data_IF_077845389700
#
_entry.id   IF_077845389700
#
_cell.length_a   1.000
_cell.length_b   1.000
_cell.length_c   1.000
_cell.angle_alpha   90.00
_cell.angle_beta   90.00
_cell.angle_gamma   90.00
#
_symmetry.space_group_name_H-M   'P 1'
#
loop_
_entity.id
_entity.type
_entity.pdbx_description
1 polymer ?
#
# COMPACT_ATOMS: atom_id res chain seq x y z
N UNK A 1 -29.94 -15.48 -9.34
CA UNK A 1 -28.56 -15.94 -10.11
C UNK A 1 -28.23 -14.67 -11.35
N UNK A 2 -27.17 -14.80 -11.74
CA UNK A 2 -27.19 -13.66 -13.19
C UNK A 2 -27.36 -14.72 -14.45
N UNK A 3 -28.15 -14.52 -15.70
CA UNK A 3 -28.34 -14.66 -16.18
C UNK A 3 -27.24 -14.98 -17.43
N UNK A 4 -26.48 -14.10 -17.57
CA UNK A 4 -25.78 -13.69 -18.82
C UNK A 4 -24.19 -13.18 -18.20
N UNK A 5 -23.78 -13.62 -18.21
CA UNK A 5 -21.87 -13.88 -18.22
C UNK A 5 -20.81 -14.41 -19.42
N UNK A 6 -20.20 -12.92 -19.49
CA UNK A 6 -19.01 -13.55 -20.38
C UNK A 6 -17.88 -14.21 -19.70
N UNK A 7 -16.67 -14.71 -20.25
CA UNK A 7 -15.64 -14.88 -20.22
C UNK A 7 -14.85 -13.53 -20.01
N UNK A 8 -14.23 -13.47 -18.64
CA UNK A 8 -13.40 -12.09 -18.69
C UNK A 8 -11.98 -12.30 -19.80
N UNK A 9 -11.50 -11.47 -20.20
CA UNK A 9 -10.47 -11.20 -20.83
C UNK A 9 -9.26 -11.12 -20.28
N UNK A 10 -8.30 -11.66 -20.99
CA UNK A 10 -6.70 -11.48 -20.50
C UNK A 10 -6.45 -9.89 -20.27
N UNK A 11 -5.87 -9.56 -19.24
CA UNK A 11 -5.59 -8.31 -19.10
C UNK A 11 -6.41 -7.00 -19.06
N UNK A 12 -7.77 -8.22 -18.67
CA UNK A 12 -8.95 -6.92 -18.82
C UNK A 12 -9.27 -6.65 -17.31
N UNK A 13 -9.74 -5.22 -16.61
CA UNK A 13 -9.76 -5.18 -15.41
C UNK A 13 -10.95 -5.60 -14.73
N UNK A 14 -11.04 -6.13 -13.60
CA UNK A 14 -11.88 -7.20 -13.02
C UNK A 14 -13.44 -6.28 -12.84
N UNK A 15 -13.32 -4.86 -12.67
CA UNK A 15 -14.31 -3.68 -11.92
C UNK A 15 -14.88 -3.45 -13.88
N UNK A 16 -14.07 -3.16 -14.57
CA UNK A 16 -14.78 -2.71 -16.04
C UNK A 16 -15.51 -4.04 -16.83
N UNK A 17 -15.07 -5.68 -16.31
CA UNK A 17 -15.70 -6.75 -16.63
C UNK A 17 -17.05 -7.10 -15.82
N UNK A 18 -17.04 -6.69 -14.78
CA UNK A 18 -18.06 -7.00 -14.27
C UNK A 18 -19.23 -5.53 -14.40
N UNK A 19 -19.35 -4.22 -14.27
CA UNK A 19 -19.40 -3.41 -15.52
C UNK A 19 -20.89 -4.03 -16.62
N UNK A 20 -19.40 -4.94 -17.09
CA UNK A 20 -20.73 -5.36 -18.34
C UNK A 20 -21.15 -6.29 -18.38
N UNK A 21 -21.06 -7.59 -16.86
CA UNK A 21 -22.32 -7.98 -16.71
C UNK A 21 -23.32 -7.31 -15.79
N UNK A 22 -23.21 -6.25 -15.29
CA UNK A 22 -24.33 -5.53 -15.22
C UNK A 22 -25.34 -5.20 -16.10
N UNK A 23 -24.63 -4.43 -17.41
CA UNK A 23 -25.06 -4.04 -18.56
C UNK A 23 -25.71 -5.10 -19.42
N UNK A 24 -25.37 -6.61 -19.21
CA UNK A 24 -25.96 -7.35 -20.20
C UNK A 24 -26.62 -7.80 -19.07
N UNK A 25 -27.08 -7.70 -17.57
CA UNK A 25 -28.21 -8.61 -16.91
C UNK A 25 -29.42 -7.35 -17.01
N UNK A 26 -29.10 -6.16 -17.14
CA UNK A 26 -29.68 -4.72 -17.08
C UNK A 26 -29.84 -4.64 -15.70
N UNK A 27 -29.34 -4.98 -15.16
CA UNK A 27 -28.62 -4.56 -13.98
C UNK A 27 -27.59 -3.09 -13.15
N UNK A 28 -28.33 -2.67 -11.88
CA UNK A 28 -27.82 -1.21 -11.40
C UNK A 28 -26.62 -1.81 -10.02
N UNK A 29 -25.82 -1.29 -9.77
CA UNK A 29 -24.55 -1.68 -9.09
C UNK A 29 -25.39 -2.33 -7.67
N UNK A 30 -26.40 -1.52 -7.29
CA UNK A 30 -26.91 -1.73 -6.15
C UNK A 30 -27.37 -3.33 -6.48
N UNK A 31 -27.96 -3.61 -7.34
CA UNK A 31 -29.06 -4.78 -7.59
C UNK A 31 -28.13 -5.61 -7.58
N UNK A 32 -27.05 -5.68 -8.53
CA UNK A 32 -25.74 -6.42 -8.55
C UNK A 32 -24.85 -6.48 -6.99
N UNK A 33 -24.96 -6.03 -6.25
CA UNK A 33 -24.70 -6.18 -4.91
C UNK A 33 -25.36 -6.73 -3.85
N UNK A 34 -26.83 -6.63 -4.29
CA UNK A 34 -27.96 -7.42 -3.07
C UNK A 34 -27.76 -8.86 -3.91
N UNK A 35 -27.90 -9.29 -5.02
CA UNK A 35 -27.87 -10.70 -5.65
C UNK A 35 -26.30 -11.19 -5.03
N UNK A 36 -24.97 -10.80 -5.56
CA UNK A 36 -24.28 -10.93 -4.87
C UNK A 36 -24.08 -11.15 -3.50
N UNK A 37 -23.93 -9.75 -2.95
CA UNK A 37 -23.00 -9.45 -1.26
C UNK A 37 -24.39 -9.61 -0.36
N UNK A 38 -25.69 -9.40 -0.68
CA UNK A 38 -26.45 -9.34 -0.08
C UNK A 38 -26.97 -8.19 0.67
N UNK A 39 -25.97 -7.00 0.17
CA UNK A 39 -25.83 -5.53 0.89
C UNK A 39 -26.17 -4.53 -0.35
N UNK A 40 -27.02 -3.70 0.19
CA UNK A 40 -27.48 -2.63 -0.54
C UNK A 40 -26.33 -1.00 -0.94
N UNK A 41 -25.65 -1.05 0.35
CA UNK A 41 -24.71 0.12 0.58
C UNK A 41 -23.39 0.15 -0.47
N UNK A 42 -22.55 -0.70 -1.29
CA UNK A 42 -21.49 -1.08 -1.87
C UNK A 42 -21.91 -0.18 -3.06
N UNK A 43 -20.69 0.88 -2.73
CA UNK A 43 -19.85 1.24 -4.48
C UNK A 43 -19.08 0.61 -4.93
N UNK A 44 -19.18 0.23 -6.66
CA UNK A 44 -17.83 -0.34 -7.17
C UNK A 44 -16.88 1.24 -6.68
N UNK A 45 -15.74 0.29 -6.67
CA UNK A 45 -14.58 1.00 -6.91
C UNK A 45 -13.57 1.17 -8.48
N UNK A 46 -14.05 1.82 -9.09
CA UNK A 46 -13.39 1.83 -10.68
C UNK A 46 -12.57 0.29 -10.81
N UNK A 47 -11.46 0.88 -9.49
CA UNK A 47 -10.38 0.09 -9.96
C UNK A 47 -10.13 -1.07 -9.08
N UNK A 48 -10.57 -1.16 -8.27
CA UNK A 48 -10.47 -2.03 -6.77
C UNK A 48 -11.53 -2.98 -6.70
N UNK A 49 -11.70 -4.11 -6.65
CA UNK A 49 -12.91 -5.13 -6.63
C UNK A 49 -12.82 -5.12 -4.83
N UNK A 50 -14.01 -5.17 -4.24
CA UNK A 50 -14.71 -5.50 -2.96
C UNK A 50 -15.28 -6.70 -3.13
N UNK A 51 -15.22 -7.59 -2.05
CA UNK A 51 -16.07 -8.76 -1.76
C UNK A 51 -15.71 -10.16 -2.58
N UNK A 52 -14.60 -10.10 -3.26
CA UNK A 52 -14.23 -11.42 -3.87
C UNK A 52 -14.45 -12.69 -3.51
N UNK A 53 -14.30 -12.77 -2.02
CA UNK A 53 -14.55 -14.15 -1.39
C UNK A 53 -16.05 -14.30 -1.73
N UNK A 54 -16.97 -13.31 -1.38
CA UNK A 54 -18.38 -13.65 -0.96
C UNK A 54 -18.60 -13.82 -2.85
N UNK A 55 -18.15 -13.11 -3.52
CA UNK A 55 -18.31 -13.14 -5.41
C UNK A 55 -18.03 -14.63 -6.16
N UNK A 56 -16.82 -14.89 -5.72
CA UNK A 56 -16.16 -15.90 -6.11
C UNK A 56 -16.36 -17.42 -5.59
N UNK A 57 -17.54 -17.74 -4.10
CA UNK A 57 -18.40 -18.45 -3.63
C UNK A 57 -19.46 -18.80 -4.37
N UNK A 58 -19.95 -17.48 -4.20
CA UNK A 58 -21.53 -17.54 -4.96
C UNK A 58 -21.69 -18.15 -6.47
N UNK A 59 -20.78 -17.68 -7.23
CA UNK A 59 -20.55 -18.19 -8.49
C UNK A 59 -19.87 -19.06 -9.24
N UNK A 60 -19.23 -20.03 -8.03
CA UNK A 60 -18.16 -21.19 -7.83
C UNK A 60 -18.74 -22.26 -8.92
N UNK A 61 -19.70 -22.04 -9.16
CA UNK A 61 -20.70 -23.34 -10.44
C UNK A 61 -20.93 -22.78 -11.79
N UNK A 62 -20.95 -21.31 -11.95
CA UNK A 62 -20.43 -20.85 -12.86
C UNK A 62 -19.17 -21.16 -13.82
N UNK A 63 -19.66 -21.25 -15.21
CA UNK A 63 -18.11 -21.60 -15.95
C UNK A 63 -17.53 -20.90 -16.39
N UNK A 64 -17.58 -19.39 -16.24
CA UNK A 64 -16.84 -18.47 -16.56
C UNK A 64 -16.65 -17.66 -15.14
N UNK A 65 -16.34 -17.90 -14.51
CA UNK A 65 -16.08 -17.12 -12.96
C UNK A 65 -14.68 -17.70 -12.92
N UNK A 66 -13.79 -16.23 -12.99
CA UNK A 66 -12.33 -16.61 -12.64
C UNK A 66 -11.93 -17.14 -11.18
N UNK A 67 -11.16 -17.48 -10.55
CA UNK A 67 -11.24 -17.94 -9.10
C UNK A 67 -10.30 -16.58 -8.68
N UNK A 68 -10.53 -16.56 -7.36
CA UNK A 68 -10.18 -15.47 -6.20
C UNK A 68 -8.67 -15.11 -6.54
N UNK A 69 -8.17 -15.85 -6.71
CA UNK A 69 -6.14 -15.57 -7.17
C UNK A 69 -6.25 -15.15 -8.63
N UNK A 70 -6.87 -15.68 -9.58
CA UNK A 70 -6.78 -15.43 -10.98
C UNK A 70 -7.41 -13.98 -11.00
N UNK A 71 -8.10 -13.29 -10.09
CA UNK A 71 -8.80 -11.75 -10.39
C UNK A 71 -7.50 -10.73 -9.59
N UNK A 72 -6.81 -11.54 -8.85
CA UNK A 72 -6.32 -10.40 -7.55
C UNK A 72 -5.07 -10.32 -8.58
N UNK A 73 -4.14 -11.76 -9.50
CA UNK A 73 -3.37 -11.76 -10.07
C UNK A 73 -3.03 -11.03 -11.54
N UNK A 74 -4.66 -11.08 -12.58
CA UNK A 74 -4.92 -11.28 -13.70
C UNK A 74 -5.35 -10.11 -13.81
N UNK A 75 -6.40 -9.63 -13.27
CA UNK A 75 -7.49 -8.43 -13.53
C UNK A 75 -7.36 -6.97 -12.29
N UNK A 76 -6.50 -7.21 -11.71
CA UNK A 76 -6.11 -5.74 -10.91
C UNK A 76 -4.69 -5.62 -10.92
N UNK A 77 -3.93 -4.78 -10.42
CA UNK A 77 -2.91 -4.54 -10.55
C UNK A 77 -1.92 -4.39 -8.27
N UNK A 78 -2.92 -4.84 -8.06
CA UNK A 78 -2.72 -5.45 -6.51
C UNK A 78 -1.02 -6.01 -6.68
N UNK A 79 -1.28 -6.63 -7.11
CA UNK A 79 0.08 -7.97 -7.08
C UNK A 79 1.59 -7.05 -7.71
N UNK A 80 1.23 -6.46 -8.69
CA UNK A 80 2.06 -5.84 -9.45
C UNK A 80 2.93 -4.41 -8.25
N UNK A 81 1.74 -3.81 -7.86
CA UNK A 81 2.12 -2.94 -6.46
C UNK A 81 2.80 -3.00 -5.45
N UNK A 82 2.70 -4.34 -4.78
CA UNK A 82 3.14 -4.86 -3.93
C UNK A 82 4.62 -4.26 -3.33
N UNK A 83 5.61 -4.32 -4.29
CA UNK A 83 7.13 -3.77 -3.98
C UNK A 83 7.16 -2.33 -3.70
N UNK A 84 5.81 -1.51 -3.58
CA UNK A 84 5.82 -0.19 -3.51
C UNK A 84 5.21 -0.22 -2.38
N UNK A 85 4.27 -0.85 -1.62
CA UNK A 85 3.64 -0.17 -1.08
C UNK A 85 3.83 -1.13 0.65
N UNK A 86 3.55 -0.89 1.93
CA UNK A 86 4.09 -1.47 3.26
C UNK A 86 3.17 -2.40 3.44
N UNK A 87 3.85 -3.61 4.03
CA UNK A 87 2.85 -4.85 4.50
C UNK A 87 1.83 -4.86 4.88
N UNK A 88 1.40 -3.81 5.73
CA UNK A 88 0.36 -3.04 6.70
C UNK A 88 -0.82 -2.53 5.94
N UNK A 89 -0.21 -1.73 4.78
CA UNK A 89 -0.77 -1.21 3.62
C UNK A 89 -1.69 -2.29 2.50
N UNK A 90 -0.56 -3.23 2.24
CA UNK A 90 -1.29 -4.23 1.18
C UNK A 90 -2.07 -5.34 2.22
N UNK A 91 -2.14 -5.30 3.32
CA UNK A 91 -3.35 -6.21 4.20
C UNK A 91 -4.37 -5.51 4.47
N UNK A 92 -4.46 -4.00 4.33
CA UNK A 92 -5.94 -3.15 4.04
C UNK A 92 -6.33 -3.72 2.36
N UNK A 93 -6.21 -3.57 1.60
CA UNK A 93 -5.61 -3.71 0.21
C UNK A 93 -6.59 -5.14 0.06
N UNK A 94 -5.99 -6.13 0.47
CA UNK A 94 -6.65 -7.52 0.74
C UNK A 94 -7.76 -7.56 1.24
N UNK A 95 -7.80 -7.18 2.78
CA UNK A 95 -9.33 -7.17 3.39
C UNK A 95 -9.47 -6.37 2.73
N UNK A 96 -9.92 -5.14 2.38
CA UNK A 96 -10.92 -4.65 1.50
C UNK A 96 -11.25 -5.21 0.00
N UNK A 97 -10.57 -5.59 -0.68
CA UNK A 97 -11.11 -6.39 -1.88
C UNK A 97 -11.51 -7.91 -1.81
N UNK A 98 -11.41 -8.54 -0.29
CA UNK A 98 -11.96 -9.80 -0.07
C UNK A 98 -13.50 -9.83 0.60
N UNK A 99 -13.45 -8.49 1.01
CA UNK A 99 -14.64 -8.52 1.90
C UNK A 99 -16.08 -7.48 1.71
N UNK A 100 -17.17 -7.70 1.79
CA UNK A 100 -17.97 -6.76 1.51
C UNK A 100 -18.45 -5.05 2.35
N UNK A 101 -18.09 -4.39 1.99
CA UNK A 101 -18.19 -3.23 2.56
C UNK A 101 -18.75 -3.01 3.98
N UNK A 102 -19.71 -4.06 4.33
CA UNK A 102 -21.01 -4.04 5.45
C UNK A 102 -19.80 -4.47 6.62
N UNK A 103 -18.65 -5.09 6.23
CA UNK A 103 -17.88 -5.79 7.16
C UNK A 103 -16.66 -4.36 7.43
N UNK A 104 -17.18 -4.29 8.81
CA UNK A 104 -15.94 -2.90 9.71
C UNK A 104 -15.18 -2.67 9.32
N UNK A 105 -14.78 -2.67 8.57
CA UNK A 105 -13.12 -1.94 7.97
C UNK A 105 -13.25 -0.70 7.43
N UNK A 106 -14.49 0.26 6.99
CA UNK A 106 -14.35 1.02 7.05
C UNK A 106 -14.53 1.20 5.37
N UNK A 107 -15.50 2.42 4.82
CA UNK A 107 -15.16 2.81 3.83
C UNK A 107 -13.71 3.12 2.94
N UNK A 108 -13.17 2.05 2.51
CA UNK A 108 -11.81 1.83 1.60
C UNK A 108 -11.30 3.18 0.53
N UNK A 109 -12.58 3.66 0.29
CA UNK A 109 -11.74 5.25 -0.63
C UNK A 109 -11.05 5.66 -0.51
N UNK A 110 -10.22 6.16 1.21
CA UNK A 110 -9.24 6.68 1.73
C UNK A 110 -8.17 6.04 1.57
N UNK A 111 -8.20 4.70 1.17
CA UNK A 111 -6.92 3.86 1.06
C UNK A 111 -6.60 4.20 -0.17
N UNK A 112 -6.82 4.09 -0.61
CA UNK A 112 -6.72 4.37 -2.83
C UNK A 112 -5.96 5.67 -3.02
N UNK A 113 -4.72 5.95 -3.51
CA UNK A 113 -4.57 6.99 -4.39
C UNK A 113 -5.51 7.86 -5.15
N UNK A 114 -6.11 8.85 -5.20
CA UNK A 114 -7.04 9.79 -5.86
C UNK A 114 -6.35 8.92 -7.06
N UNK A 115 -6.53 8.04 -7.77
CA UNK A 115 -6.29 8.05 -9.31
C UNK A 115 -7.35 8.93 -10.05
N UNK A 116 -6.97 10.02 -10.62
CA UNK A 116 -7.38 10.77 -11.46
C UNK A 116 -8.68 10.21 -12.30
N UNK A 117 -9.85 10.11 -11.83
CA UNK A 117 -11.05 9.26 -11.99
C UNK A 117 -11.44 8.50 -13.60
N UNK A 118 -9.98 8.65 -14.30
CA UNK A 118 -10.32 8.39 -15.83
C UNK A 118 -9.36 7.16 -16.52
N UNK A 119 -10.07 6.09 -16.77
CA UNK A 119 -9.27 4.84 -17.88
C UNK A 119 -8.24 5.20 -18.29
N UNK A 120 -6.90 4.62 -18.62
CA UNK A 120 -6.18 4.68 -19.69
C UNK A 120 -6.53 3.58 -20.63
N UNK A 121 -6.19 4.34 -21.93
CA UNK A 121 -6.54 3.35 -23.33
C UNK A 121 -5.58 3.50 -24.22
N UNK A 122 -5.44 2.42 -24.86
CA UNK A 122 -4.18 2.73 -26.30
C UNK A 122 -5.49 3.09 -27.67
N UNK A 123 -5.29 3.68 -28.15
CA UNK A 123 -6.11 3.94 -29.47
C UNK A 123 -6.25 2.63 -30.28
N UNK A 124 -4.73 1.69 -30.36
CA UNK A 124 -4.47 0.68 -31.40
C UNK A 124 -5.36 -0.63 -30.46
N UNK A 125 -4.63 -0.40 -29.40
CA UNK A 125 -5.68 -1.61 -28.65
C UNK A 125 -7.45 -1.71 -28.75
N UNK A 126 -7.65 -0.23 -28.20
CA UNK A 126 -9.43 -0.34 -28.84
C UNK A 126 -9.81 -0.47 -29.71
N UNK A 127 -9.04 -0.23 -30.95
CA UNK A 127 -9.16 -1.05 -32.78
C UNK A 127 -9.38 -2.54 -32.41
N UNK A 128 -8.13 -3.77 -31.70
CA UNK A 128 -8.24 -4.83 -31.80
C UNK A 128 -9.17 -5.14 -31.00
N UNK A 129 -9.70 -4.76 -29.59
CA UNK A 129 -11.00 -5.11 -28.70
C UNK A 129 -12.32 -5.04 -29.76
N UNK A 130 -12.09 -3.73 -29.90
CA UNK A 130 -13.83 -3.60 -31.38
C UNK A 130 -13.63 -5.01 -31.94
N UNK A 131 -12.59 -5.34 -32.53
CA UNK A 131 -12.52 -6.65 -33.68
C UNK A 131 -12.80 -7.68 -32.95
N UNK A 132 -12.19 -8.07 -32.21
CA UNK A 132 -12.20 -9.25 -30.84
C UNK A 132 -13.41 -9.42 -30.16
N UNK A 133 -13.95 -8.32 -29.69
CA UNK A 133 -15.11 -8.62 -28.22
C UNK A 133 -16.28 -7.95 -28.73
N UNK A 134 -16.12 -7.08 -29.67
CA UNK A 134 -17.34 -5.66 -29.90
C UNK A 134 -17.18 -4.58 -29.63
N UNK A 135 -16.03 -4.17 -28.49
CA UNK A 135 -16.25 -2.87 -27.57
C UNK A 135 -14.25 -3.12 -27.24
N UNK A 136 -14.62 -2.06 -26.97
CA UNK A 136 -12.73 -1.74 -26.24
C UNK A 136 -13.18 -2.03 -24.77
N UNK A 137 -12.01 -2.64 -24.60
CA UNK A 137 -11.71 -2.93 -22.52
C UNK A 137 -10.68 -2.59 -22.27
N UNK A 138 -10.89 -2.30 -20.79
CA UNK A 138 -9.87 -1.65 -19.93
C UNK A 138 -9.11 -2.96 -19.57
N UNK A 139 -7.99 -2.22 -20.23
CA UNK A 139 -6.89 -3.41 -19.55
C UNK A 139 -5.94 -2.76 -18.24
N UNK A 140 -5.92 -3.96 -17.57
CA UNK A 140 -5.08 -3.72 -16.09
C UNK A 140 -3.12 -2.90 -16.47
N UNK A 141 -2.38 -3.32 -17.81
CA UNK A 141 -1.46 -2.72 -17.74
C UNK A 141 -1.25 -1.78 -18.06
N UNK A 142 -2.57 -0.87 -18.73
CA UNK A 142 -2.68 0.88 -19.00
C UNK A 142 -2.60 1.55 -18.19
N UNK A 143 -3.21 0.53 -17.04
CA UNK A 143 -3.96 1.35 -15.74
C UNK A 143 -2.90 1.30 -14.11
N UNK A 144 -2.01 0.60 -14.41
CA UNK A 144 -0.59 0.46 -13.80
C UNK A 144 -0.18 2.02 -13.01
N UNK A 145 0.00 1.78 -11.83
CA UNK A 145 0.56 3.58 -11.44
C UNK A 145 1.75 3.95 -12.11
N UNK A 146 1.78 4.69 -12.76
CA UNK A 146 3.12 5.03 -13.28
C UNK A 146 3.02 4.82 -14.76
N UNK A 147 2.61 4.09 -15.14
CA UNK A 147 2.29 3.93 -17.13
C UNK A 147 1.80 5.38 -17.90
N UNK A 148 2.08 5.32 -18.36
CA UNK A 148 2.53 6.32 -19.84
C UNK A 148 1.54 6.02 -21.52
N UNK A 149 2.44 4.98 -21.58
CA UNK A 149 2.65 4.59 -22.76
C UNK A 149 1.64 2.58 -23.04
N UNK A 150 1.74 2.37 -24.36
CA UNK A 150 0.75 0.97 -24.34
C UNK A 150 2.55 0.15 -24.51
N UNK A 151 2.46 -0.78 -23.43
CA UNK A 151 3.38 -1.91 -23.88
C UNK A 151 3.60 -1.93 -25.22
N UNK A 152 2.59 -2.97 -25.82
CA UNK A 152 2.40 -3.12 -27.11
C UNK A 152 2.54 -2.35 -28.53
N UNK A 153 2.06 -1.03 -28.38
CA UNK A 153 1.93 -0.33 -29.88
C UNK A 153 2.97 0.63 -29.00
N UNK A 154 3.66 1.37 -28.02
CA UNK A 154 4.29 2.22 -27.63
C UNK A 154 3.71 3.63 -27.94
N UNK A 155 2.74 3.86 -28.01
CA UNK A 155 2.13 5.28 -27.83
C UNK A 155 1.54 5.78 -26.70
N UNK A 156 1.56 6.91 -26.81
CA UNK A 156 0.74 7.58 -25.19
C UNK A 156 -0.74 7.14 -24.91
N UNK A 157 -0.84 7.08 -23.81
CA UNK A 157 -2.03 6.38 -23.16
C UNK A 157 -3.67 7.40 -23.58
N UNK A 158 -4.48 7.19 -23.98
CA UNK A 158 -5.19 8.44 -23.83
C UNK A 158 -6.43 8.25 -22.88
N UNK A 159 -7.61 9.16 -23.06
CA UNK A 159 -8.72 8.70 -22.80
C UNK A 159 -9.65 8.25 -23.31
N UNK A 160 -11.08 7.94 -22.67
CA UNK A 160 -11.66 7.13 -23.43
C UNK A 160 -12.39 7.90 -24.87
N UNK A 161 -12.37 9.11 -24.76
CA UNK A 161 -12.53 9.93 -26.27
C UNK A 161 -11.71 9.78 -27.38
N UNK A 162 -10.60 8.93 -26.93
CA UNK A 162 -9.17 9.31 -27.16
C UNK A 162 -8.62 10.58 -27.27
N UNK A 163 -8.75 11.28 -26.19
CA UNK A 163 -7.83 12.72 -26.31
C UNK A 163 -6.08 12.05 -25.56
N UNK A 164 -5.10 12.23 -25.90
CA UNK A 164 -3.60 11.89 -24.91
C UNK A 164 -4.09 12.39 -23.51
N UNK A 165 -3.43 11.86 -22.66
CA UNK A 165 -3.84 11.96 -21.03
C UNK A 165 -2.50 12.58 -20.96
N UNK A 166 -1.80 12.56 -21.56
CA UNK A 166 -0.11 13.31 -20.94
C UNK A 166 0.50 14.33 -22.84
N UNK A 167 0.71 14.94 -22.32
CA UNK A 167 1.63 16.25 -23.52
C UNK A 167 3.13 15.72 -23.11
N UNK A 168 4.00 16.62 -23.89
CA UNK A 168 5.42 16.04 -24.08
C UNK A 168 6.11 14.79 -23.55
N UNK A 169 5.91 13.71 -23.64
CA UNK A 169 6.42 12.90 -23.09
C UNK A 169 7.55 12.21 -24.04
N UNK A 170 8.43 12.06 -22.95
CA UNK A 170 9.34 11.13 -23.65
C UNK A 170 9.53 9.77 -24.22
N UNK A 171 9.23 9.46 -25.38
CA UNK A 171 8.67 8.23 -25.40
C UNK A 171 9.38 7.14 -25.01
N UNK A 172 11.21 7.33 -25.41
CA UNK A 172 11.87 6.74 -25.23
C UNK A 172 12.35 6.05 -23.70
N UNK A 173 11.61 6.62 -22.82
CA UNK A 173 11.69 6.78 -21.29
C UNK A 173 10.68 5.96 -20.58
N UNK A 174 9.25 6.49 -21.44
CA UNK A 174 7.88 6.16 -21.23
C UNK A 174 8.05 4.58 -21.39
N UNK A 175 8.00 4.22 -22.64
CA UNK A 175 8.09 2.56 -23.13
C UNK A 175 9.35 1.73 -21.75
N UNK A 176 10.24 2.60 -21.84
CA UNK A 176 10.79 1.36 -20.55
C UNK A 176 10.94 1.35 -19.30
N UNK A 177 9.60 2.42 -18.81
CA UNK A 177 8.94 2.68 -17.59
C UNK A 177 8.10 1.38 -17.98
N UNK A 178 7.50 1.37 -19.02
CA UNK A 178 5.90 0.62 -19.11
C UNK A 178 6.33 -0.76 -19.47
N UNK A 179 7.48 -1.01 -20.11
CA UNK A 179 7.98 -2.54 -20.04
C UNK A 179 8.19 -2.98 -18.76
N UNK A 180 9.03 -2.08 -17.56
CA UNK A 180 9.25 -2.34 -16.29
C UNK A 180 8.10 -2.78 -15.76
N UNK A 181 6.95 -2.02 -15.25
CA UNK A 181 5.74 -2.32 -14.50
C UNK A 181 4.93 -3.34 -15.25
N UNK A 182 5.13 -3.34 -16.84
CA UNK A 182 4.73 -4.58 -17.12
C UNK A 182 5.31 -6.13 -16.86
N UNK A 183 6.65 -5.78 -16.69
CA UNK A 183 7.67 -7.18 -16.68
C UNK A 183 7.10 -7.43 -14.60
N UNK A 184 6.60 -6.43 -13.97
CA UNK A 184 6.41 -6.73 -12.72
C UNK A 184 5.10 -7.31 -12.41
N UNK A 185 3.98 -7.23 -13.38
CA UNK A 185 2.90 -7.44 -13.27
C UNK A 185 2.67 -8.92 -13.90
N UNK A 186 3.42 -9.39 -15.41
CA UNK A 186 3.85 -10.47 -15.45
C UNK A 186 4.40 -11.52 -14.89
N UNK A 187 4.99 -11.04 -13.61
CA UNK A 187 5.51 -11.94 -12.95
C UNK A 187 5.87 -11.67 -11.94
N UNK A 188 5.10 -11.43 -10.77
CA UNK A 188 5.12 -10.25 -9.58
C UNK A 188 6.07 -10.48 -8.84
N UNK A 189 6.47 -9.46 -7.83
CA UNK A 189 7.39 -9.87 -6.83
C UNK A 189 6.89 -9.82 -6.01
N UNK A 190 6.66 -10.37 -4.87
CA UNK A 190 5.96 -10.95 -3.44
C UNK A 190 7.03 -10.34 -2.23
N UNK A 191 7.40 -8.99 -2.14
CA UNK A 191 7.81 -8.26 -1.46
C UNK A 191 6.93 -7.06 -1.22
N UNK A 192 7.55 -6.69 0.09
CA UNK A 192 6.98 -4.98 0.46
C UNK A 192 8.01 -3.38 0.20
N UNK A 193 7.48 -2.64 0.27
CA UNK A 193 8.14 -1.26 0.61
C UNK A 193 9.62 -1.43 1.32
N UNK A 194 9.02 -2.21 2.56
CA UNK A 194 10.84 -2.24 3.47
C UNK A 194 11.76 -3.17 2.59
N UNK A 195 11.56 -4.48 1.70
CA UNK A 195 12.22 -4.72 0.89
C UNK A 195 13.25 -4.00 0.06
N UNK A 196 11.83 -3.73 -0.72
CA UNK A 196 12.37 -2.84 -1.97
C UNK A 196 13.48 -1.66 -1.76
N UNK A 197 12.86 -0.82 -0.53
CA UNK A 197 13.97 0.47 0.34
C UNK A 197 15.43 -0.14 0.52
N UNK A 198 15.40 -1.30 0.64
CA UNK A 198 16.91 -1.97 1.08
C UNK A 198 17.57 -2.04 -0.19
N UNK A 199 16.78 -2.88 -1.18
CA UNK A 199 17.62 -2.67 -3.07
C UNK A 199 17.92 -1.74 -3.01
N UNK A 200 17.13 -0.26 -2.89
CA UNK A 200 17.32 1.33 -3.25
C UNK A 200 18.96 1.36 -2.51
N UNK A 201 18.69 1.30 -1.43
CA UNK A 201 19.67 1.55 -0.20
C UNK A 201 21.26 0.83 -1.04
N UNK A 202 21.35 -0.09 -1.12
CA UNK A 202 22.41 -0.94 -1.58
C UNK A 202 22.45 -0.57 -2.78
N UNK A 203 21.84 0.10 -3.80
CA UNK A 203 22.16 0.16 -5.17
C UNK A 203 22.76 2.17 -5.59
N UNK A 204 22.42 2.55 -4.31
CA UNK A 204 22.44 4.00 -3.33
C UNK A 204 24.19 3.60 -3.14
N UNK A 205 24.34 3.19 -2.34
CA UNK A 205 25.98 3.07 -1.64
C UNK A 205 26.67 2.27 -2.56
N UNK A 206 26.56 1.66 -3.37
CA UNK A 206 27.19 1.57 -4.87
C UNK A 206 27.65 2.33 -5.95
N UNK A 207 26.44 2.81 -6.10
CA UNK A 207 26.90 4.24 -6.78
C UNK A 207 27.75 5.86 -6.28
N UNK A 208 27.57 5.23 -4.86
CA UNK A 208 28.22 6.31 -4.01
C UNK A 208 27.52 7.34 -4.38
N UNK A 209 26.09 7.88 -4.34
CA UNK A 209 25.46 8.80 -3.95
C UNK A 209 23.86 8.30 -3.09
N UNK A 210 23.50 9.81 -2.85
CA UNK A 210 22.55 10.28 -1.57
C UNK A 210 21.50 9.82 -2.41
N UNK A 211 20.28 9.28 -1.67
CA UNK A 211 18.76 9.42 -2.68
C UNK A 211 18.24 10.83 -3.32
N UNK A 212 18.94 11.85 -2.53
CA UNK A 212 18.61 13.56 -3.11
C UNK A 212 18.96 13.30 -4.42
N UNK A 213 19.95 13.32 -4.49
CA UNK A 213 21.28 12.69 -6.04
C UNK A 213 20.40 11.97 -6.75
N UNK A 214 20.11 10.55 -6.61
CA UNK A 214 19.40 9.93 -7.55
C UNK A 214 17.79 9.85 -7.76
N UNK A 215 16.95 10.91 -7.18
CA UNK A 215 16.10 11.31 -7.81
C UNK A 215 16.39 13.13 -8.53
N UNK A 216 17.55 13.84 -8.39
CA UNK A 216 17.40 14.68 -8.99
C UNK A 216 18.09 14.49 -10.71
N UNK A 217 19.52 12.91 -10.37
CA UNK A 217 19.61 12.34 -11.78
C UNK A 217 18.25 11.95 -12.38
N UNK A 218 17.60 10.80 -11.82
CA UNK A 218 16.34 10.20 -12.25
C UNK A 218 15.30 11.41 -13.04
N UNK A 219 15.18 12.77 -12.66
CA UNK A 219 14.21 14.02 -12.98
C UNK A 219 15.11 14.85 -13.93
N UNK A 220 16.51 14.62 -14.20
CA UNK A 220 17.12 15.42 -15.35
C UNK A 220 16.81 14.44 -16.29
N UNK A 221 17.53 13.30 -16.42
CA UNK A 221 17.42 12.36 -16.87
C UNK A 221 15.73 11.85 -17.54
N UNK A 222 14.59 12.25 -16.93
CA UNK A 222 13.16 12.40 -17.71
C UNK A 222 12.19 11.17 -16.71
N UNK A 223 13.10 10.14 -16.14
CA UNK A 223 12.07 9.34 -15.73
C UNK A 223 11.47 9.72 -14.25
N UNK A 224 11.64 10.59 -13.51
CA UNK A 224 10.68 11.72 -12.94
C UNK A 224 10.30 13.06 -13.33
N UNK A 225 9.54 13.69 -12.38
CA UNK A 225 9.41 14.95 -12.80
C UNK A 225 9.10 15.45 -11.69
N UNK A 226 9.52 16.83 -11.40
CA UNK A 226 8.81 18.07 -9.83
C UNK A 226 7.69 17.47 -9.13
N UNK A 227 6.82 17.61 -9.89
CA UNK A 227 5.44 17.16 -9.16
C UNK A 227 5.42 15.63 -8.50
N UNK A 228 6.35 14.43 -9.37
CA UNK A 228 6.40 13.55 -8.38
C UNK A 228 6.82 13.67 -6.44
N UNK A 229 7.52 14.85 -6.24
CA UNK A 229 7.92 14.94 -4.80
C UNK A 229 6.63 14.96 -4.06
N UNK A 230 6.80 14.54 -2.69
CA UNK A 230 6.13 14.77 -1.65
C UNK A 230 6.63 16.62 -1.38
N UNK A 231 5.77 17.72 -1.73
CA UNK A 231 5.68 18.95 -0.90
C UNK A 231 5.96 18.66 0.37
N UNK A 232 7.37 18.89 1.02
CA UNK A 232 7.78 19.00 2.94
C UNK A 232 8.03 20.55 2.79
N UNK A 233 7.31 21.41 3.34
CA UNK A 233 7.11 22.39 4.16
C UNK A 233 8.83 22.83 4.58
N UNK A 234 9.03 22.28 5.16
CA UNK A 234 10.04 22.21 6.25
C UNK A 234 11.61 21.21 6.15
N UNK A 235 11.81 20.72 5.08
CA UNK A 235 12.77 19.75 5.20
C UNK A 235 12.93 19.89 3.68
N UNK A 236 14.73 19.90 3.43
CA UNK A 236 15.38 20.15 2.03
C UNK A 236 15.43 18.42 1.87
N UNK A 237 15.10 17.79 2.20
CA UNK A 237 14.83 16.21 1.99
C UNK A 237 13.79 16.08 0.67
N UNK A 238 14.47 15.60 -0.09
CA UNK A 238 13.16 14.65 -1.38
C UNK A 238 12.75 13.53 -1.04
N UNK A 239 11.28 13.63 -1.17
CA UNK A 239 10.59 12.43 -1.10
C UNK A 239 9.78 12.19 -2.52
N UNK A 240 9.89 10.87 -2.18
CA UNK A 240 8.66 10.22 -3.59
C UNK A 240 7.84 9.91 -2.67
N UNK A 241 6.38 10.11 -3.51
CA UNK A 241 5.33 8.88 -3.12
C UNK A 241 5.79 7.53 -3.42
N UNK A 242 5.25 6.61 -2.70
CA UNK A 242 5.61 5.18 -2.81
C UNK A 242 5.33 4.96 -4.38
N UNK A 243 3.95 5.30 -5.37
CA UNK A 243 3.84 4.98 -6.40
C UNK A 243 4.72 5.12 -7.63
N UNK A 244 5.86 6.19 -7.52
CA UNK A 244 6.49 6.81 -8.08
C UNK A 244 7.78 6.30 -7.77
N UNK A 245 8.16 5.46 -6.52
CA UNK A 245 9.30 4.37 -6.34
C UNK A 245 9.49 3.35 -7.72
N UNK A 246 8.46 3.13 -8.33
CA UNK A 246 8.74 2.37 -9.04
C UNK A 246 9.59 2.90 -10.57
N UNK A 247 9.30 4.33 -11.18
CA UNK A 247 10.14 4.95 -11.66
C UNK A 247 11.94 5.21 -11.31
N UNK A 248 11.81 5.45 -10.10
CA UNK A 248 13.24 5.58 -9.68
C UNK A 248 13.89 4.00 -9.76
N UNK A 249 13.11 2.89 -9.52
CA UNK A 249 13.95 1.90 -9.36
C UNK A 249 14.29 1.39 -10.80
N UNK A 250 13.11 1.54 -11.70
CA UNK A 250 13.51 1.59 -13.42
C UNK A 250 14.67 2.18 -13.81
N UNK A 251 14.85 3.12 -13.02
CA UNK A 251 16.07 4.01 -13.30
C UNK A 251 17.66 4.06 -12.78
N UNK A 252 17.43 3.28 -11.63
CA UNK A 252 18.72 2.71 -10.85
C UNK A 252 18.57 1.39 -11.25
N UNK A 253 17.69 0.42 -11.01
CA UNK A 253 17.67 -0.62 -11.59
C UNK A 253 17.04 -1.17 -13.13
N UNK A 254 17.57 -1.00 -14.10
CA UNK A 254 16.51 -0.83 -15.81
C UNK A 254 16.05 -2.73 -15.72
N UNK A 255 16.63 -3.88 -14.96
CA UNK A 255 16.76 -4.85 -15.54
C UNK A 255 15.72 -5.61 -14.39
N UNK A 256 14.65 -5.63 -14.54
CA UNK A 256 13.68 -5.95 -13.65
C UNK A 256 14.06 -7.59 -13.01
N UNK A 257 14.77 -8.41 -13.56
CA UNK A 257 14.78 -9.40 -13.20
C UNK A 257 16.49 -9.12 -11.80
N UNK A 258 17.13 -8.05 -11.90
CA UNK A 258 18.09 -7.62 -11.25
C UNK A 258 17.58 -7.70 -9.62
N UNK A 259 16.95 -6.80 -10.08
CA UNK A 259 15.71 -6.46 -9.03
C UNK A 259 15.08 -7.48 -8.42
N UNK A 260 14.42 -8.06 -9.04
CA UNK A 260 13.80 -9.65 -8.22
C UNK A 260 14.92 -10.56 -7.84
N UNK A 261 16.07 -10.69 -8.10
CA UNK A 261 17.15 -11.37 -7.74
C UNK A 261 18.03 -10.76 -6.34
N UNK A 262 17.55 -9.24 -6.18
CA UNK A 262 18.31 -8.35 -4.81
C UNK A 262 17.29 -8.43 -3.63
N UNK A 263 15.96 -8.60 -4.15
CA UNK A 263 14.62 -8.13 -3.50
C UNK A 263 14.45 -9.38 -2.25
N UNK A 264 14.83 -9.28 -1.06
CA UNK A 264 14.62 -10.49 -0.29
C UNK A 264 13.03 -10.74 -0.15
N UNK A 265 12.48 -12.10 -0.13
CA UNK A 265 11.19 -12.40 -0.37
C UNK A 265 10.50 -11.91 0.95
N UNK A 266 9.27 -11.36 1.07
CA UNK A 266 8.62 -11.07 2.66
C UNK A 266 8.56 -12.66 3.46
N UNK A 267 8.96 -12.69 4.06
CA UNK A 267 9.30 -13.82 5.37
C UNK A 267 8.23 -13.45 6.50
N UNK A 268 6.66 -13.62 6.63
CA UNK A 268 5.97 -13.43 7.94
C UNK A 268 6.20 -15.00 8.49
N UNK A 269 7.07 -14.32 9.67
CA UNK A 269 7.66 -15.42 10.47
C UNK A 269 6.24 -16.50 10.83
N UNK A 270 6.44 -17.62 11.87
CA UNK A 270 5.89 -18.64 12.38
C UNK A 270 4.34 -17.93 12.90
N UNK A 271 2.89 -17.81 12.20
CA UNK A 271 2.41 -17.20 12.77
C UNK A 271 1.45 -18.11 13.59
N UNK A 272 2.05 -18.29 14.72
CA UNK A 272 1.25 -19.45 15.81
C UNK A 272 -0.25 -18.29 16.38
N UNK A 273 -0.97 -18.30 15.33
CA UNK A 273 -2.33 -17.79 15.96
C UNK A 273 -3.29 -19.04 17.00
N UNK A 274 -3.24 -18.59 18.00
CA UNK A 274 -4.15 -19.57 19.24
C UNK A 274 -6.04 -19.34 18.41
N UNK A 275 -6.57 -18.55 17.19
CA UNK A 275 -7.34 -18.41 17.00
C UNK A 275 -8.16 -18.92 15.79
N UNK A 276 -6.59 -19.25 14.90
CA UNK A 276 -6.81 -19.66 13.42
C UNK A 276 -6.03 -20.60 13.32
N UNK A 277 -6.54 -21.67 12.73
CA UNK A 277 -5.48 -22.92 11.89
C UNK A 277 -5.31 -22.24 10.61
N UNK A 278 -3.96 -22.74 9.70
CA UNK A 278 -4.19 -22.41 8.13
C UNK A 278 -4.23 -23.74 7.99
N UNK A 279 -4.96 -23.59 6.59
CA UNK A 279 -5.25 -24.28 5.75
C UNK A 279 -4.92 -24.78 4.75
N UNK A 280 -4.34 -23.93 4.04
CA UNK A 280 -3.85 -23.60 3.00
C UNK A 280 -2.79 -22.65 2.46
N UNK A 281 -1.08 -22.63 2.49
CA UNK A 281 0.00 -21.63 2.25
C UNK A 281 -0.72 -20.89 1.09
N UNK A 282 -0.51 -19.84 0.99
CA UNK A 282 -0.15 -18.92 -0.58
C UNK A 282 0.25 -18.14 -0.36
N UNK A 283 1.11 -17.71 -1.77
CA UNK A 283 2.54 -16.89 -1.98
C UNK A 283 2.15 -15.03 -1.36
N UNK A 284 1.09 -14.90 -0.97
CA UNK A 284 0.42 -13.53 -0.50
C UNK A 284 -0.96 -13.82 0.30
N UNK A 285 -1.71 -14.61 -0.10
CA UNK A 285 -2.99 -15.06 1.11
C UNK A 285 -3.14 -16.26 1.21
N UNK A 286 -3.10 -16.59 2.56
CA UNK A 286 -3.29 -17.97 3.33
C UNK A 286 -4.57 -18.12 3.61
N UNK A 287 -5.40 -19.58 2.96
CA UNK A 287 -6.53 -19.65 4.06
C UNK A 287 -6.60 -19.89 5.12
N UNK A 288 -7.69 -19.45 6.36
CA UNK A 288 -7.57 -19.79 7.19
C UNK A 288 -9.09 -20.33 7.75
N UNK A 289 -8.64 -21.29 8.95
CA UNK A 289 -9.77 -21.94 9.64
C UNK A 289 -10.22 -21.17 11.36
N UNK A 290 -11.15 -20.41 11.25
CA UNK A 290 -11.33 -20.22 13.01
C UNK A 290 -11.65 -20.98 13.77
N UNK A 291 -10.80 -21.07 14.77
CA UNK A 291 -11.46 -22.37 16.04
C UNK A 291 -12.44 -22.12 16.92
N UNK A 292 -13.41 -20.97 16.58
CA UNK A 292 -14.08 -20.64 17.28
C UNK A 292 -15.27 -20.81 16.69
N UNK A 293 -15.66 -20.85 15.04
CA UNK A 293 -16.86 -20.23 14.64
C UNK A 293 -17.14 -21.14 13.28
N UNK A 294 -15.33 -21.99 13.02
CA UNK A 294 -15.47 -23.00 11.77
C UNK A 294 -15.86 -22.18 10.56
N UNK A 295 -15.39 -21.21 10.31
CA UNK A 295 -15.84 -19.76 9.47
C UNK A 295 -14.01 -20.36 8.50
N UNK A 296 -14.15 -20.54 7.28
CA UNK A 296 -13.01 -20.75 6.16
C UNK A 296 -12.36 -19.50 5.68
N UNK A 297 -11.44 -18.56 5.42
CA UNK A 297 -11.50 -17.33 4.59
C UNK A 297 -10.12 -16.99 4.67
N UNK A 298 -10.02 -16.71 3.01
CA UNK A 298 -8.36 -16.18 2.93
C UNK A 298 -8.14 -14.52 3.60
N UNK A 299 -6.65 -14.56 4.06
CA UNK A 299 -6.26 -13.45 4.46
C UNK A 299 -5.10 -13.07 4.04
N UNK A 300 -4.32 -12.09 4.11
CA UNK A 300 -2.84 -11.64 4.39
C UNK A 300 -2.61 -11.74 5.88
N UNK A 301 -1.11 -12.59 5.63
CA UNK A 301 -0.49 -13.00 7.01
C UNK A 301 0.18 -11.91 7.72
N UNK A 302 -0.12 -10.78 7.46
CA UNK A 302 0.32 -9.93 8.01
C UNK A 302 -0.98 -9.34 9.14
N UNK A 303 -2.08 -9.52 8.06
CA UNK A 303 -3.32 -9.17 9.42
C UNK A 303 -4.11 -10.17 10.42
N UNK A 304 -2.91 -11.48 10.22
CA UNK A 304 -3.20 -12.43 11.64
C UNK A 304 -2.13 -11.91 12.20
N UNK A 305 -0.39 -11.74 11.76
CA UNK A 305 -0.10 -11.35 13.26
C UNK A 305 -0.07 -10.02 13.56
N UNK A 306 -0.95 -9.05 13.18
CA UNK A 306 -1.43 -8.09 13.87
C UNK A 306 -2.46 -7.95 14.19
N UNK A 307 -3.46 -9.59 14.74
CA UNK A 307 -4.37 -9.80 15.90
C UNK A 307 -5.46 -9.77 14.62
N UNK A 308 -5.76 -9.41 13.68
CA UNK A 308 -6.99 -8.93 12.87
C UNK A 308 -8.23 -10.62 13.56
N UNK A 309 -9.30 -9.99 13.78
CA UNK A 309 -9.89 -11.05 14.19
C UNK A 309 -10.87 -11.77 13.56
N UNK A 310 -11.54 -12.98 13.16
CA UNK A 310 -12.28 -13.39 12.66
C UNK A 310 -13.09 -12.59 11.76
N UNK A 311 -13.26 -12.51 10.79
CA UNK A 311 -14.23 -11.74 9.55
C UNK A 311 -15.68 -12.35 10.15
N UNK A 312 -16.35 -13.72 10.22
CA UNK A 312 -17.56 -14.01 10.39
C UNK A 312 -17.56 -13.75 12.00
N UNK A 313 -17.04 -14.09 12.59
CA UNK A 313 -16.91 -13.69 14.61
C UNK A 313 -17.36 -12.34 14.71
N UNK A 314 -16.38 -11.83 13.95
CA UNK A 314 -16.78 -9.86 14.42
C UNK A 314 -17.56 -9.03 13.26
N UNK A 315 -18.51 -9.39 12.64
CA UNK A 315 -19.37 -9.35 11.58
C UNK A 315 -20.91 -8.45 13.02
N UNK A 316 -20.84 -9.21 13.69
CA UNK A 316 -21.74 -8.97 14.79
C UNK A 316 -21.44 -8.25 15.91
N UNK A 317 -19.67 -7.49 16.48
CA UNK A 317 -19.41 -6.82 17.24
C UNK A 317 -19.56 -4.84 16.94
N UNK A 318 -19.68 -4.58 17.62
CA UNK A 318 -19.44 -3.34 17.63
C UNK A 318 -17.95 -3.09 17.66
N UNK A 319 -17.45 -1.12 16.79
CA UNK A 319 -16.43 -1.09 16.57
C UNK A 319 -15.48 -0.87 18.05
N UNK A 320 -16.39 -0.81 19.03
CA UNK A 320 -15.28 -0.65 20.13
C UNK A 320 -15.22 -2.11 20.97
N UNK A 321 -15.75 -2.53 20.78
CA UNK A 321 -15.62 -4.52 20.86
C UNK A 321 -14.38 -5.30 20.09
N UNK A 322 -14.50 -4.62 19.05
CA UNK A 322 -13.53 -5.05 18.40
C UNK A 322 -12.10 -4.26 18.81
N UNK A 323 -12.02 -2.84 18.70
CA UNK A 323 -11.26 -2.34 19.04
C UNK A 323 -10.36 -2.68 20.52
N UNK A 324 -11.16 -3.20 21.40
CA UNK A 324 -11.14 -4.00 23.03
C UNK A 324 -10.21 -5.01 22.67
N UNK A 325 -10.68 -6.12 22.13
CA UNK A 325 -10.10 -7.59 21.46
C UNK A 325 -8.97 -6.89 20.86
N UNK A 326 -8.41 -6.33 20.10
CA UNK A 326 -7.70 -6.31 19.50
C UNK A 326 -6.17 -5.19 20.08
N UNK A 327 -6.79 -4.38 21.11
CA UNK A 327 -6.17 -4.12 22.41
C UNK A 327 -5.55 -5.30 23.21
N UNK A 328 -6.16 -5.90 23.57
CA UNK A 328 -5.86 -7.25 24.60
C UNK A 328 -4.29 -7.40 23.67
N UNK A 329 -3.87 -7.51 23.12
CA UNK A 329 -2.30 -7.74 22.73
C UNK A 329 -1.14 -6.59 22.60
N UNK A 330 -1.39 -5.20 22.86
CA UNK A 330 -1.02 -4.23 23.40
C UNK A 330 -1.22 -4.17 24.84
N UNK A 331 -0.64 -4.53 25.61
CA UNK A 331 -0.58 -4.35 27.33
C UNK A 331 -0.70 -3.08 27.45
N UNK A 332 0.24 -2.34 26.92
CA UNK A 332 0.92 -1.05 27.19
C UNK A 332 -0.55 0.14 27.19
N UNK A 333 -1.17 -0.51 26.35
CA UNK A 333 -2.73 0.17 25.64
C UNK A 333 -3.90 -0.05 26.70
N UNK A 334 -5.29 0.95 26.62
CA UNK A 334 -6.27 0.56 27.40
C UNK A 334 -7.10 1.98 26.15
N UNK A 335 -8.35 1.06 26.38
CA UNK A 335 -9.09 1.63 25.57
C UNK A 335 -9.72 2.63 26.46
N UNK A 336 -10.42 3.88 26.12
CA UNK A 336 -11.07 4.83 26.93
C UNK A 336 -12.28 5.85 26.49
N UNK A 337 -12.50 5.94 25.13
CA UNK A 337 -13.75 6.35 24.63
C UNK A 337 -13.76 5.80 23.20
N UNK A 338 -15.03 5.94 22.83
CA UNK A 338 -14.95 5.98 21.10
C UNK A 338 -16.24 6.59 20.42
N UNK A 339 -16.93 7.52 20.99
CA UNK A 339 -18.01 8.04 19.73
C UNK A 339 -17.49 8.55 18.31
N UNK A 340 -16.82 9.10 17.64
CA UNK A 340 -16.48 9.17 16.46
C UNK A 340 -15.10 8.07 16.37
N UNK A 341 -13.80 8.85 17.14
CA UNK A 341 -12.38 8.38 16.74
C UNK A 341 -12.50 7.51 18.37
N UNK A 342 -11.71 6.10 18.13
CA UNK A 342 -11.39 5.45 18.98
C UNK A 342 -10.20 6.18 19.53
N UNK A 343 -10.13 6.18 21.24
CA UNK A 343 -9.45 6.80 21.99
C UNK A 343 -8.64 5.85 22.68
N UNK A 344 -7.16 5.51 22.80
CA UNK A 344 -6.43 4.92 23.93
C UNK A 344 -5.45 5.33 24.31
N UNK A 345 -5.61 4.84 25.81
CA UNK A 345 -4.22 6.01 26.30
C UNK A 345 -3.20 4.50 26.54
N UNK A 346 -2.18 5.29 26.45
CA UNK A 346 -0.85 4.54 27.24
C UNK A 346 -0.43 4.42 27.93
N UNK A 347 -1.03 3.03 29.20
CA UNK A 347 -0.66 2.98 30.46
C UNK A 347 0.57 3.87 31.30
N UNK A 348 1.79 3.78 30.64
CA UNK A 348 3.06 3.88 31.38
C UNK A 348 3.44 5.44 31.48
N UNK A 349 2.94 6.00 30.38
CA UNK A 349 2.57 7.55 30.50
C UNK A 349 1.34 8.71 30.47
N UNK A 350 0.73 7.84 30.76
CA UNK A 350 -0.89 8.37 30.10
C UNK A 350 -1.20 9.10 28.79
N UNK A 351 -0.68 8.97 27.94
CA UNK A 351 -0.66 9.67 26.80
C UNK A 351 -1.72 9.32 25.94
N UNK A 352 -2.90 9.95 26.12
CA UNK A 352 -4.24 9.89 25.03
C UNK A 352 -3.82 9.83 23.88
N UNK A 353 -4.12 9.16 22.66
CA UNK A 353 -4.13 8.89 21.20
C UNK A 353 -5.66 8.97 20.59
N UNK A 354 -5.63 9.54 19.85
CA UNK A 354 -7.01 9.57 18.45
C UNK A 354 -6.68 8.63 17.77
N UNK A 355 -7.23 7.14 17.33
CA UNK A 355 -7.22 6.21 16.72
C UNK A 355 -8.28 6.11 15.58
N UNK A 356 -7.69 6.78 13.98
CA UNK A 356 -8.89 5.90 12.85
C UNK A 356 -8.69 5.07 13.06
N UNK A 357 -10.33 4.12 12.56
CA UNK A 357 -11.01 3.12 12.24
C UNK A 357 -9.90 1.95 11.91
N UNK A 358 -8.88 2.94 10.98
CA UNK A 358 -7.99 2.05 10.02
C UNK A 358 -6.88 1.47 10.81
N UNK A 359 -6.82 2.09 12.22
CA UNK A 359 -5.71 1.92 12.87
C UNK A 359 -4.70 0.27 12.88
N UNK A 360 -5.90 -0.46 13.11
CA UNK A 360 -5.98 -2.13 13.75
C UNK A 360 -4.75 -2.20 12.32
N UNK A 361 -4.83 -2.27 11.15
CA UNK A 361 -3.94 -2.36 10.00
C UNK A 361 -2.74 -2.02 9.92
N UNK A 362 -2.25 -0.83 10.90
CA UNK A 362 -0.86 -0.08 10.73
C UNK A 362 -0.26 -0.79 11.88
N UNK A 363 -0.89 -1.45 12.87
CA UNK A 363 -0.31 -1.80 14.46
C UNK A 363 -0.27 -0.18 14.93
N UNK A 364 -0.20 -0.90 16.49
CA UNK A 364 0.20 0.92 17.40
C UNK A 364 1.27 0.89 17.30
N UNK A 365 1.59 1.97 16.77
CA UNK A 365 3.10 2.20 16.88
C UNK A 365 3.72 2.35 18.32
N UNK A 366 4.72 2.31 18.74
CA UNK A 366 5.30 2.75 20.21
C UNK A 366 4.73 4.32 20.34
N UNK A 367 4.47 4.26 21.72
CA UNK A 367 4.57 5.45 22.18
C UNK A 367 5.44 6.77 22.01
N UNK A 368 4.41 7.87 20.77
CA UNK A 368 5.55 9.09 20.21
C UNK A 368 6.07 9.32 21.74
N UNK A 369 5.59 9.94 22.81
CA UNK A 369 5.89 10.59 23.67
C UNK A 369 6.82 10.06 25.07
N UNK A 370 7.06 8.28 24.80
CA UNK A 370 8.27 6.89 25.58
C UNK A 370 9.43 6.90 24.43
N UNK A 371 8.97 6.88 23.50
CA UNK A 371 10.20 6.94 22.73
C UNK A 371 10.75 8.21 22.19
N UNK A 372 10.46 8.67 22.62
CA UNK A 372 10.91 10.75 21.95
C UNK A 372 11.43 10.62 23.03
N UNK A 373 11.52 10.10 24.69
CA UNK A 373 12.07 10.94 26.08
C UNK A 373 13.30 9.44 26.00
N UNK A 374 13.42 8.58 25.27
CA UNK A 374 14.35 7.43 25.10
C UNK A 374 15.65 8.03 24.70
N UNK A 375 16.47 8.53 26.02
CA UNK A 375 17.80 8.39 25.56
C UNK A 375 18.79 7.78 24.68
N UNK A 376 18.47 6.22 25.14
CA UNK A 376 19.72 4.94 24.16
C UNK A 376 18.91 5.20 23.10
N UNK A 377 17.29 4.93 22.21
CA UNK A 377 17.09 5.43 21.16
C UNK A 377 17.92 6.58 20.54
N UNK A 378 18.20 7.80 21.26
CA UNK A 378 18.95 8.88 20.43
C UNK A 378 20.37 8.59 20.40
N UNK A 379 20.70 8.19 21.14
CA UNK A 379 22.03 7.78 21.67
C UNK A 379 22.28 6.86 20.08
N UNK A 380 21.88 5.47 19.87
CA UNK A 380 22.03 5.23 18.80
C UNK A 380 21.80 5.82 17.56
N UNK A 381 21.33 6.98 17.48
CA UNK A 381 21.29 7.97 16.21
C UNK A 381 22.64 8.40 15.71
N UNK A 382 23.31 8.63 16.84
CA UNK A 382 24.38 9.50 17.11
C UNK A 382 25.78 8.45 17.01
N UNK A 383 25.42 6.90 17.08
CA UNK A 383 26.68 6.38 17.93
C UNK A 383 27.77 6.30 17.01
N UNK A 384 27.40 6.91 15.61
CA UNK A 384 28.82 6.82 14.64
C UNK A 384 29.03 7.86 14.42
N UNK A 385 28.56 9.09 15.00
CA UNK A 385 29.28 10.71 15.50
C UNK A 385 29.75 11.18 16.57
N UNK A 386 30.50 12.35 16.64
CA UNK A 386 31.47 13.10 17.79
C UNK A 386 30.58 13.38 18.42
N UNK A 387 28.96 13.11 18.86
CA UNK A 387 28.35 13.33 19.84
C UNK A 387 27.66 12.20 20.68
N UNK A 388 27.53 12.53 22.21
CA UNK A 388 26.49 12.05 23.31
C UNK A 388 25.56 12.49 23.43
N UNK A 389 23.98 12.08 23.50
CA UNK A 389 23.03 12.40 23.87
C UNK A 389 22.95 12.47 25.58
N UNK A 390 22.43 13.78 25.82
CA UNK A 390 22.79 14.09 27.49
C UNK A 390 20.93 14.07 28.10
N UNK A 391 20.47 14.59 27.23
CA UNK A 391 18.99 14.52 27.56
C UNK A 391 17.94 14.89 26.52
N UNK A 392 16.88 14.13 26.59
CA UNK A 392 15.48 14.33 25.79
C UNK A 392 14.48 15.81 26.43
N UNK A 393 14.39 16.69 25.95
CA UNK A 393 13.45 17.35 26.33
C UNK A 393 12.07 17.74 25.77
N UNK A 394 10.87 17.82 26.27
CA UNK A 394 9.94 18.03 25.52
C UNK A 394 9.56 19.27 25.93
N UNK A 395 9.31 20.53 25.38
CA UNK A 395 8.57 21.59 26.01
C UNK A 395 7.04 21.42 26.44
N UNK A 396 6.82 22.25 26.67
CA UNK A 396 5.36 22.34 27.03
C UNK A 396 4.48 22.67 25.62
N UNK A 397 3.64 21.55 25.42
CA UNK A 397 2.48 21.03 24.15
C UNK A 397 3.17 21.01 22.34
N UNK A 398 4.89 21.00 22.59
CA UNK A 398 5.70 20.68 21.46
C UNK A 398 5.80 19.45 21.02
N UNK A 399 5.31 18.64 20.24
CA UNK A 399 5.06 17.23 19.59
C UNK A 399 6.61 16.87 19.21
N UNK A 400 7.59 17.97 18.98
CA UNK A 400 8.51 17.73 18.92
C UNK A 400 9.81 17.90 20.05
N UNK A 401 10.67 16.62 20.22
CA UNK A 401 11.21 16.84 21.57
C UNK A 401 12.65 17.79 21.54
N UNK A 402 13.31 18.44 21.96
CA UNK A 402 14.71 18.98 21.82
C UNK A 402 15.89 18.24 22.18
N UNK A 403 16.47 17.11 21.66
CA UNK A 403 17.57 16.61 21.83
C UNK A 403 18.99 17.56 22.42
N UNK A 404 19.06 17.23 23.89
CA UNK A 404 20.34 18.00 24.01
C UNK A 404 21.52 16.88 24.06
N UNK A 405 22.39 17.05 23.03
CA UNK A 405 23.86 16.50 22.61
C UNK A 405 24.76 17.65 23.31
N UNK A 406 26.19 16.35 23.94
CA UNK A 406 27.49 16.75 24.22
C UNK A 406 28.55 16.59 22.73
N UNK A 407 29.04 17.44 22.40
CA UNK A 407 30.06 16.95 21.29
C UNK A 407 31.06 16.63 22.35
N UNK A 408 31.70 15.27 21.87
CA UNK A 408 33.13 14.28 22.30
C UNK A 408 34.31 15.07 22.80
N UNK A 409 34.49 15.54 21.97
CA UNK A 409 35.81 16.67 21.91
C UNK A 409 35.57 18.19 22.60
N UNK A 410 34.67 18.91 21.96
CA UNK A 410 34.61 20.26 22.58
C UNK A 410 33.77 20.84 23.98
N UNK A 411 33.29 19.69 24.39
CA UNK A 411 32.25 19.50 25.50
C UNK A 411 31.20 20.80 25.19
N UNK A 412 30.75 21.28 24.42
CA UNK A 412 29.62 21.87 24.07
C UNK A 412 28.45 21.24 24.06
N UNK A 413 27.53 21.72 24.96
CA UNK A 413 25.81 21.64 24.57
C UNK A 413 25.28 22.47 23.47
N UNK A 414 24.58 21.42 22.75
CA UNK A 414 23.52 22.03 21.93
C UNK A 414 22.30 21.38 21.63
N UNK A 415 21.10 21.93 22.29
CA UNK A 415 19.87 21.40 22.34
C UNK A 415 19.48 21.84 20.36
N UNK A 416 19.17 20.87 20.47
CA UNK A 416 18.64 20.43 18.63
C UNK A 416 17.12 20.15 19.06
N UNK A 417 16.36 20.26 18.02
CA UNK A 417 15.34 20.14 17.50
C UNK A 417 15.02 18.92 16.16
N UNK A 418 14.35 17.63 17.16
CA UNK A 418 14.80 16.23 16.36
C UNK A 418 14.45 16.40 14.89
N UNK A 419 13.76 16.83 14.36
CA UNK A 419 14.17 16.97 12.98
C UNK A 419 14.67 17.64 12.08
N UNK A 420 16.05 18.63 12.89
CA UNK A 420 17.50 18.69 12.56
C UNK A 420 18.41 17.49 12.55
N UNK A 421 18.00 16.76 13.57
CA UNK A 421 18.88 15.53 13.64
C UNK A 421 19.32 14.54 12.32
N UNK A 422 17.90 14.70 11.63
CA UNK A 422 17.94 13.99 10.77
C UNK A 422 18.75 14.38 9.00
N UNK A 423 18.65 15.76 9.39
CA UNK A 423 19.48 16.55 8.86
C UNK A 423 21.25 16.19 8.32
N UNK A 424 21.75 15.76 8.49
CA UNK A 424 22.91 15.31 8.55
C UNK A 424 23.59 16.36 8.50
N UNK A 425 24.88 16.78 9.86
CA UNK A 425 26.25 17.43 9.16
C UNK A 425 26.56 18.46 10.39
N UNK A 426 27.83 18.52 10.33
CA UNK A 426 28.22 19.06 11.71
C UNK A 426 27.82 20.37 12.63
N UNK A 427 27.35 19.54 13.50
CA UNK A 427 26.13 20.73 14.31
C UNK A 427 26.94 21.35 15.09
N UNK A 428 28.32 20.73 15.37
CA UNK A 428 29.31 21.82 16.16
C UNK A 428 29.53 23.22 15.40
N UNK A 429 29.58 24.39 15.92
CA UNK A 429 29.76 25.40 15.32
C UNK A 429 31.15 25.92 15.44
N UNK A 430 32.01 25.12 16.60
CA UNK A 430 33.66 24.80 16.21
C UNK A 430 33.77 24.20 15.26
N UNK A 431 33.29 22.93 14.74
CA UNK A 431 33.96 22.28 13.67
C UNK A 431 33.51 23.02 12.36
N UNK A 432 33.09 23.95 12.09
CA UNK A 432 32.96 24.89 10.90
C UNK A 432 34.26 25.91 10.53
#
# INVERSE_FOLDING_TARGET
>A
MLPAMRKIADDELFTTWLQDIMEMNHMTSNELYEVIFQSRKSKLHPFYPNGLEEFCNKLSDMVFTPSLHEILEKHTDLYASLPFMGAGMATRYFEYALRSSDTTYGTGFHLFPKIDGEYHYCPECMQDDIKRYGKPLTHVCHNLLGVKTCWKHGCVLCDEMRNPLWNNVRLDIEKRVTAYYKALYDTPVISYLEQTKVVIMQELKMREITFTQAVKLAERDGYLDASMRVRQEYTNDVRLRNRNLGRLLCYLIPDVNDFRNRVEPYECGDISSNDFTVMEHGNVLERYKCKHCGYEFYRHPEGVRIGLPCPKCNSNRSMDEQMEIYLQQYSDYEFTDGERYSKIRHRPCGCEKHLPKTFMFYGISPCSTCVSRDVTKWQQVFEDTDYTVKNVVHKRDDVIPEVLLKHKTYEVLQALLSFRIYRHTDFCRKCK
#
